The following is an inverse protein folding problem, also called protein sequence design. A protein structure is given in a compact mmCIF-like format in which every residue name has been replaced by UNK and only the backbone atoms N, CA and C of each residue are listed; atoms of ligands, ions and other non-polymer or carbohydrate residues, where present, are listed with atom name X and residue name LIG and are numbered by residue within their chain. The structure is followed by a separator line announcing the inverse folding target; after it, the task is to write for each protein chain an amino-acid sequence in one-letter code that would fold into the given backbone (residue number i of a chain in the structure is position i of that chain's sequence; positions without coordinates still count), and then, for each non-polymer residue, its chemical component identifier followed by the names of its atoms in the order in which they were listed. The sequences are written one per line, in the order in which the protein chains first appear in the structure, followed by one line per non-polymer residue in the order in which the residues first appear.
data_IF_966361078441
#
_entry.id   IF_966361078441
#
_cell.length_a   1.000
_cell.length_b   1.000
_cell.length_c   1.000
_cell.angle_alpha   90.00
_cell.angle_beta   90.00
_cell.angle_gamma   90.00
#
_symmetry.space_group_name_H-M   'P 1'
#
loop_
_entity.id
_entity.type
_entity.pdbx_description
1 polymer ?
#
# COMPACT_ATOMS: atom_id res chain seq x y z
N UNK A 1 -9.67 -6.74 -6.91
CA UNK A 1 -8.82 -5.77 -6.75
C UNK A 1 -9.11 -5.07 -5.45
N UNK A 2 -8.29 -4.99 -4.54
CA UNK A 2 -8.41 -4.40 -3.34
C UNK A 2 -8.32 -2.71 -3.82
N UNK A 3 -8.61 -1.67 -3.64
CA UNK A 3 -8.53 -0.59 -4.12
C UNK A 3 -7.17 0.31 -3.58
N UNK A 4 -6.71 0.10 -2.24
CA UNK A 4 -5.80 0.28 -1.61
C UNK A 4 -4.72 -0.05 -2.03
N UNK A 5 -4.37 -1.14 -3.11
CA UNK A 5 -2.71 -1.68 -4.03
C UNK A 5 -3.15 -0.92 -5.45
N UNK A 6 -3.86 -0.36 -5.57
CA UNK A 6 -3.32 0.68 -6.95
C UNK A 6 -2.84 2.22 -6.33
N UNK A 7 -3.27 2.70 -4.68
CA UNK A 7 -2.50 3.78 -4.30
C UNK A 7 -1.15 3.24 -4.38
N UNK A 8 -0.93 2.13 -3.34
CA UNK A 8 0.20 2.08 -3.06
C UNK A 8 1.62 1.98 -4.13
N UNK A 9 0.74 1.33 -5.73
CA UNK A 9 2.07 1.44 -7.13
C UNK A 9 2.50 2.79 -7.40
N UNK A 10 0.92 3.94 -7.27
CA UNK A 10 1.78 5.11 -7.58
C UNK A 10 2.10 6.24 -6.87
N UNK A 11 2.84 5.34 -5.13
CA UNK A 11 3.47 6.58 -4.42
C UNK A 11 4.81 5.77 -4.21
N UNK A 12 5.57 5.44 -5.58
CA UNK A 12 6.81 4.64 -5.36
C UNK A 12 7.52 5.68 -5.69
N UNK A 13 8.65 6.15 -4.99
CA UNK A 13 9.25 7.15 -4.78
C UNK A 13 10.96 6.73 -5.43
N UNK A 14 11.20 5.02 -5.45
CA UNK A 14 12.55 4.61 -5.88
C UNK A 14 12.24 3.85 -7.00
N UNK A 15 13.36 3.49 -8.26
CA UNK A 15 13.53 2.90 -9.22
C UNK A 15 13.25 1.48 -9.05
N UNK A 16 13.83 0.93 -7.77
CA UNK A 16 13.32 -0.43 -7.20
C UNK A 16 12.46 -0.55 -6.32
N UNK A 17 11.51 -1.66 -6.98
CA UNK A 17 10.56 -1.90 -5.89
C UNK A 17 10.55 -3.66 -5.64
N UNK A 18 10.51 -3.84 -3.95
CA UNK A 18 10.46 -4.74 -3.35
C UNK A 18 8.85 -5.39 -3.12
N UNK A 19 8.30 -6.19 -3.57
CA UNK A 19 6.91 -6.72 -3.37
C UNK A 19 7.24 -8.24 -2.29
N UNK A 20 6.59 -8.03 -1.06
CA UNK A 20 6.52 -9.01 -0.14
C UNK A 20 4.87 -9.83 0.11
N UNK A 21 4.65 -10.90 -0.34
CA UNK A 21 2.94 -11.23 0.02
C UNK A 21 3.70 -11.75 0.84
N UNK A 22 2.65 -12.15 1.91
CA UNK A 22 2.05 -13.08 2.48
C UNK A 22 1.26 -14.06 2.67
N UNK A 23 0.23 -13.56 1.53
CA UNK A 23 -1.12 -14.23 1.50
C UNK A 23 -0.94 -15.04 0.19
N UNK A 24 -0.76 -14.34 -0.97
CA UNK A 24 -0.54 -14.76 -2.40
C UNK A 24 0.84 -15.09 -2.44
N UNK A 25 1.35 -16.00 -3.58
CA UNK A 25 2.08 -16.76 -4.23
C UNK A 25 2.69 -15.36 -5.31
N UNK A 26 4.10 -15.48 -5.07
CA UNK A 26 4.58 -14.52 -6.58
C UNK A 26 4.09 -14.57 -7.80
N UNK A 27 3.79 -15.88 -8.39
CA UNK A 27 3.28 -16.22 -9.27
C UNK A 27 1.41 -15.36 -9.49
N UNK A 28 0.99 -15.75 -8.35
CA UNK A 28 -0.32 -15.06 -8.73
C UNK A 28 -0.41 -13.13 -8.65
N UNK A 29 0.53 -13.08 -7.58
CA UNK A 29 0.72 -11.23 -8.00
C UNK A 29 1.39 -10.78 -8.74
N UNK A 30 2.16 -11.59 -9.48
CA UNK A 30 2.95 -11.66 -11.15
C UNK A 30 1.85 -10.79 -12.48
N UNK A 31 0.71 -12.08 -12.17
CA UNK A 31 -0.21 -12.27 -12.65
C UNK A 31 -0.97 -10.90 -13.06
N UNK A 32 -2.02 -10.75 -11.70
CA UNK A 32 -2.37 -9.37 -11.20
C UNK A 32 -2.13 -8.39 -11.39
N UNK A 33 -1.00 -7.77 -11.55
CA UNK A 33 0.14 -7.13 -11.66
C UNK A 33 -0.15 -6.50 -13.22
N UNK A 34 0.34 -7.98 -13.61
CA UNK A 34 -0.01 -7.80 -15.71
C UNK A 34 -1.17 -7.81 -16.02
N UNK A 35 -2.37 -7.94 -15.31
CA UNK A 35 -3.74 -7.64 -15.02
C UNK A 35 -4.15 -5.86 -15.27
N UNK A 36 -3.31 -5.38 -13.91
CA UNK A 36 -3.70 -4.10 -13.47
C UNK A 36 -3.21 -3.28 -14.94
N UNK A 37 -1.93 -3.66 -14.88
CA UNK A 37 -1.18 -2.77 -16.01
C UNK A 37 -2.04 -2.85 -17.21
N UNK A 38 -2.46 -4.29 -17.73
CA UNK A 38 -3.11 -3.60 -19.03
C UNK A 38 -4.52 -3.35 -19.19
N UNK A 39 -5.09 -3.15 -17.64
CA UNK A 39 -6.32 -1.97 -17.18
C UNK A 39 -5.95 -0.51 -17.84
N UNK A 40 -5.04 -0.49 -16.51
CA UNK A 40 -4.30 1.11 -16.82
C UNK A 40 -3.78 1.51 -17.93
N UNK A 41 -3.18 1.04 -19.26
CA UNK A 41 -2.97 0.91 -20.70
C UNK A 41 -4.39 1.26 -21.79
N UNK A 42 -5.60 0.68 -21.10
CA UNK A 42 -6.78 0.44 -21.90
C UNK A 42 -7.05 2.50 -22.28
N UNK A 43 -7.11 2.28 -23.72
CA UNK A 43 -7.35 3.70 -24.10
C UNK A 43 -9.18 4.59 -23.85
N UNK A 44 -9.37 5.42 -22.83
CA UNK A 44 -10.29 5.93 -22.42
C UNK A 44 -11.64 6.30 -23.96
N UNK A 45 -12.22 5.37 -23.93
CA UNK A 45 -13.45 6.30 -24.99
C UNK A 45 -13.65 7.47 -24.41
N UNK A 46 -13.53 8.73 -24.56
CA UNK A 46 -14.02 9.83 -24.42
C UNK A 46 -13.06 10.81 -25.73
N UNK A 47 -14.19 10.81 -26.42
CA UNK A 47 -14.04 12.25 -27.55
C UNK A 47 -13.02 13.22 -27.23
N UNK A 48 -12.45 13.47 -28.28
CA UNK A 48 -11.34 14.52 -28.25
C UNK A 48 -11.16 15.54 -27.90
N UNK A 49 -9.59 15.53 -27.76
CA UNK A 49 -8.61 16.99 -27.44
C UNK A 49 -7.43 16.76 -27.72
N UNK A 50 -6.70 16.76 -28.90
CA UNK A 50 -5.06 16.90 -29.05
C UNK A 50 -4.26 17.37 -27.57
N UNK A 51 -3.43 16.28 -27.91
CA UNK A 51 -1.70 17.11 -26.89
C UNK A 51 -0.97 15.67 -26.55
N UNK A 52 0.11 15.64 -27.68
CA UNK A 52 0.74 14.31 -27.45
C UNK A 52 2.04 15.03 -26.33
N UNK A 53 1.81 13.93 -25.21
CA UNK A 53 2.88 13.81 -24.84
C UNK A 53 3.07 12.73 -24.30
N UNK A 54 4.30 11.57 -24.79
CA UNK A 54 4.50 10.07 -25.05
C UNK A 54 5.49 9.99 -23.60
N UNK A 55 5.13 10.41 -22.45
CA UNK A 55 5.63 9.55 -21.42
C UNK A 55 5.33 8.25 -21.25
N UNK A 56 6.82 8.00 -22.00
CA UNK A 56 7.21 6.49 -21.86
C UNK A 56 7.51 6.03 -20.45
N UNK A 57 7.00 5.27 -19.60
CA UNK A 57 7.19 5.17 -18.22
C UNK A 57 8.78 4.41 -17.96
N UNK A 58 9.26 4.66 -17.05
CA UNK A 58 10.39 4.11 -17.24
C UNK A 58 10.11 2.91 -16.26
N UNK A 59 10.59 1.85 -16.74
CA UNK A 59 10.67 0.59 -15.95
C UNK A 59 10.84 0.67 -14.91
N UNK A 60 10.20 0.67 -13.95
CA UNK A 60 10.28 0.20 -12.20
C UNK A 60 10.77 -1.50 -12.36
N UNK A 61 12.13 -1.51 -11.57
CA UNK A 61 11.81 -2.96 -11.71
C UNK A 61 11.54 -3.19 -10.13
N UNK A 62 10.52 -4.00 -10.30
CA UNK A 62 9.58 -5.18 -9.37
C UNK A 62 9.88 -6.43 -9.16
N UNK A 63 10.43 -6.23 -7.90
CA UNK A 63 10.60 -7.60 -7.07
C UNK A 63 9.94 -8.46 -6.68
N UNK A 64 9.43 -9.37 -6.88
CA UNK A 64 8.08 -9.83 -5.90
C UNK A 64 8.85 -11.26 -5.46
N UNK A 65 8.47 -11.63 -4.14
CA UNK A 65 9.22 -12.53 -3.36
C UNK A 65 7.56 -12.95 -2.47
N UNK A 66 8.08 -14.35 -1.56
CA UNK A 66 7.00 -14.48 -0.64
C UNK A 66 7.66 -14.68 0.78
N UNK A 67 6.53 -14.41 1.75
CA UNK A 67 7.18 -14.65 2.90
C UNK A 67 6.96 -15.97 3.12
N UNK A 68 7.88 -16.55 4.05
CA UNK A 68 7.68 -18.39 4.53
C UNK A 68 6.44 -18.10 5.82
N UNK A 69 5.79 -19.65 5.74
CA UNK A 69 4.49 -19.60 6.61
C UNK A 69 4.78 -19.97 8.15
N UNK A 70 6.47 -20.83 7.96
CA UNK A 70 6.46 -21.13 9.53
C UNK A 70 7.30 -19.92 10.26
N UNK A 71 8.19 -19.17 9.44
CA UNK A 71 8.59 -17.92 10.20
C UNK A 71 8.89 -17.14 9.64
N UNK A 72 7.22 -16.43 9.32
CA UNK A 72 6.85 -15.22 8.78
C UNK A 72 7.70 -13.90 9.11
N UNK A 73 8.08 -13.46 10.26
CA UNK A 73 8.21 -12.57 10.73
C UNK A 73 10.58 -12.50 10.16
N UNK A 74 10.70 -13.47 10.46
CA UNK A 74 11.97 -13.58 9.96
C UNK A 74 12.43 -13.65 8.62
N UNK A 75 11.58 -13.81 7.81
CA UNK A 75 11.56 -14.41 6.63
C UNK A 75 11.44 -12.99 5.69
N UNK A 76 10.20 -12.17 6.02
CA UNK A 76 10.43 -10.67 6.07
C UNK A 76 11.60 -10.12 6.05
N UNK A 77 12.25 -10.15 7.34
CA UNK A 77 13.13 -9.20 7.84
C UNK A 77 14.50 -9.63 7.32
N UNK A 78 14.78 -10.59 6.67
CA UNK A 78 15.79 -11.12 5.79
C UNK A 78 16.09 -10.57 4.67
N UNK A 79 14.74 -10.35 4.18
CA UNK A 79 14.57 -10.12 2.66
C UNK A 79 14.97 -8.45 2.40
N UNK A 80 14.61 -7.70 3.66
CA UNK A 80 14.89 -6.16 3.86
C UNK A 80 16.09 -6.45 4.09
N UNK A 81 16.31 -6.75 5.09
CA UNK A 81 18.44 -6.42 5.13
C UNK A 81 18.92 -7.27 4.19
N UNK A 82 18.56 -7.42 3.06
CA UNK A 82 19.30 -8.18 1.90
C UNK A 82 19.34 -7.35 0.87
N UNK A 83 18.52 -6.36 0.76
CA UNK A 83 18.44 -5.26 0.07
C UNK A 83 19.94 -4.18 0.31
N UNK A 84 20.63 -3.80 -0.86
CA UNK A 84 22.08 -3.36 -1.30
C UNK A 84 21.47 -2.01 -1.81
N UNK A 85 20.14 -1.12 -1.67
CA UNK A 85 20.24 0.04 -2.67
C UNK A 85 18.49 0.86 -1.84
N UNK A 86 18.71 1.73 -1.66
CA UNK A 86 16.99 2.30 -1.04
C UNK A 86 16.34 2.01 -2.17
N UNK A 87 15.08 1.36 -2.05
CA UNK A 87 14.41 0.47 -2.39
C UNK A 87 13.26 0.90 -1.65
N UNK A 88 12.00 0.86 -2.37
CA UNK A 88 10.42 0.86 -2.15
C UNK A 88 9.93 -0.50 -1.56
N UNK A 89 9.59 -0.99 -0.26
CA UNK A 89 9.12 -2.01 -0.13
C UNK A 89 7.43 -2.10 0.40
N UNK A 90 6.74 -3.40 -0.32
CA UNK A 90 5.14 -3.26 -0.66
C UNK A 90 5.44 -4.68 0.00
N UNK A 91 4.49 -4.51 1.38
CA UNK A 91 4.41 -5.18 2.71
C UNK A 91 2.90 -6.13 2.41
N UNK A 92 2.47 -6.83 1.75
CA UNK A 92 1.37 -7.78 1.94
C UNK A 92 0.37 -9.00 1.52
N UNK A 93 0.22 -8.81 3.00
CA UNK A 93 -0.73 -8.25 4.02
C UNK A 93 0.45 -8.53 5.41
N UNK A 94 0.24 -7.53 6.25
CA UNK A 94 1.13 -7.65 7.48
C UNK A 94 0.05 -8.18 8.49
N UNK A 95 -1.40 -8.40 8.24
CA UNK A 95 -2.30 -9.14 9.05
C UNK A 95 -1.48 -10.59 9.69
N UNK A 96 -1.08 -11.54 9.43
CA UNK A 96 -0.99 -12.81 9.30
C UNK A 96 0.82 -12.55 10.58
N UNK A 97 1.81 -11.12 10.22
CA UNK A 97 2.22 -10.75 11.15
C UNK A 97 2.22 -10.18 12.33
N UNK A 98 0.65 -9.73 12.20
CA UNK A 98 0.04 -9.08 13.60
C UNK A 98 -0.45 -10.51 14.41
N UNK A 99 -0.42 -11.76 14.14
CA UNK A 99 -0.70 -12.63 14.67
C UNK A 99 0.10 -13.83 15.51
N UNK A 100 1.32 -12.94 15.51
CA UNK A 100 2.54 -13.69 16.18
C UNK A 100 2.27 -13.44 17.58
N UNK A 101 3.94 -13.42 18.81
CA UNK A 101 3.21 -13.23 19.45
C UNK A 101 4.08 -12.18 19.79
N UNK A 102 3.08 -11.28 20.58
CA UNK A 102 3.45 -9.67 20.75
C UNK A 102 5.22 -9.21 20.79
N UNK A 103 5.76 -9.97 21.63
CA UNK A 103 7.09 -9.82 22.20
C UNK A 103 8.23 -10.14 20.80
N UNK A 104 8.03 -11.33 20.34
CA UNK A 104 8.34 -11.06 18.59
C UNK A 104 8.15 -10.42 17.46
N UNK A 105 6.90 -9.79 17.70
CA UNK A 105 6.61 -8.72 16.85
C UNK A 105 7.23 -7.44 17.44
N UNK A 106 6.98 -6.94 18.36
CA UNK A 106 7.72 -5.83 18.95
C UNK A 106 9.05 -5.74 18.28
N UNK A 107 10.07 -6.27 18.50
CA UNK A 107 11.46 -6.69 18.51
C UNK A 107 11.32 -7.00 16.62
N UNK A 108 10.61 -7.32 16.07
CA UNK A 108 10.56 -7.52 14.34
C UNK A 108 10.56 -6.03 14.25
N UNK A 109 9.00 -5.41 14.30
CA UNK A 109 9.02 -4.07 14.02
C UNK A 109 10.11 -3.01 14.44
N UNK A 110 10.72 -3.16 15.48
CA UNK A 110 12.11 -2.18 15.95
C UNK A 110 13.08 -2.45 14.75
N UNK A 111 13.38 -4.12 14.59
CA UNK A 111 14.63 -4.18 13.35
C UNK A 111 14.85 -3.64 12.33
N UNK A 112 12.82 -4.35 11.65
CA UNK A 112 12.31 -3.39 10.69
C UNK A 112 12.83 -1.89 10.31
N UNK A 113 12.07 -1.04 11.28
CA UNK A 113 11.97 0.36 11.90
C UNK A 113 13.65 0.42 11.57
N UNK A 114 14.61 0.25 12.47
CA UNK A 114 15.63 0.58 12.12
C UNK A 114 16.55 0.21 10.66
N UNK A 115 16.25 -0.96 10.21
CA UNK A 115 16.60 -1.28 8.34
C UNK A 115 16.36 -0.23 7.18
N UNK A 116 15.08 -0.33 7.95
CA UNK A 116 14.57 0.89 6.65
C UNK A 116 14.86 2.27 6.88
N UNK A 117 15.01 3.05 7.87
CA UNK A 117 15.33 4.29 8.22
C UNK A 117 16.97 4.31 7.70
N UNK A 118 18.18 3.44 8.32
CA UNK A 118 19.14 3.54 8.21
C UNK A 118 19.21 3.34 6.89
N UNK A 119 18.86 2.45 5.73
CA UNK A 119 19.23 2.66 4.83
C UNK A 119 18.28 3.12 3.88
N UNK A 120 17.47 4.23 4.22
CA UNK A 120 16.96 5.02 3.37
C UNK A 120 15.61 4.53 2.94
N UNK A 121 15.00 2.96 2.83
CA UNK A 121 13.94 2.52 2.29
C UNK A 121 12.87 3.06 2.60
N UNK A 122 11.50 2.91 1.32
CA UNK A 122 10.48 3.50 1.74
C UNK A 122 9.82 2.12 2.37
N UNK A 123 8.65 1.72 3.79
CA UNK A 123 7.94 0.83 3.76
C UNK A 123 6.67 0.91 3.75
N UNK A 124 5.79 0.66 2.42
CA UNK A 124 4.53 -0.02 2.68
C UNK A 124 3.90 -0.80 3.37
N UNK A 125 2.98 -1.01 3.89
CA UNK A 125 2.08 -1.79 4.61
C UNK A 125 0.71 -1.82 4.44
N UNK A 126 0.59 -2.58 3.84
CA UNK A 126 -0.61 -3.54 3.62
C UNK A 126 -2.04 -3.97 4.70
N UNK A 127 -2.51 -3.37 5.39
CA UNK A 127 -3.42 -3.87 6.27
C UNK A 127 -4.58 -3.96 5.45
N UNK A 128 -5.56 -5.49 5.99
CA UNK A 128 -6.63 -5.80 5.42
C UNK A 128 -7.46 -5.53 6.86
N UNK A 129 -8.59 -4.60 6.64
CA UNK A 129 -9.28 -4.62 7.79
C UNK A 129 -10.89 -5.58 7.21
N UNK A 130 -10.80 -6.85 8.11
CA UNK A 130 -11.93 -7.63 7.96
C UNK A 130 -12.93 -6.76 8.61
N UNK A 131 -13.58 -5.90 8.40
CA UNK A 131 -15.17 -6.02 9.93
C UNK A 131 -16.38 -6.93 10.14
N UNK A 132 -15.54 -8.16 10.19
CA UNK A 132 -15.93 -8.84 10.64
C UNK A 132 -14.96 -10.02 11.34
N UNK A 133 -13.86 -9.63 11.49
CA UNK A 133 -12.94 -10.01 12.67
C UNK A 133 -13.41 -9.29 13.66
N UNK A 134 -13.69 -9.26 14.85
CA UNK A 134 -13.56 -8.78 16.37
C UNK A 134 -11.81 -8.44 16.39
N UNK A 135 -12.29 -7.01 17.30
CA UNK A 135 -11.10 -6.27 18.01
C UNK A 135 -9.74 -7.06 18.33
N UNK A 136 -10.68 -8.24 19.48
CA UNK A 136 -10.00 -9.09 20.34
C UNK A 136 -9.17 -10.16 19.02
N UNK A 137 -9.39 -10.51 18.12
CA UNK A 137 -9.11 -11.40 17.01
C UNK A 137 -7.32 -10.46 16.64
N UNK A 138 -7.23 -9.48 16.72
CA UNK A 138 -6.17 -8.69 16.15
C UNK A 138 -4.76 -8.46 17.33
N UNK A 139 -3.63 -9.28 17.47
CA UNK A 139 -3.23 -9.16 18.44
C UNK A 139 -2.42 -7.98 18.74
N UNK A 140 -1.61 -7.66 17.52
CA UNK A 140 -0.60 -6.68 17.64
C UNK A 140 -1.01 -5.43 16.37
N UNK A 141 -2.39 -4.94 16.16
CA UNK A 141 -2.74 -4.18 14.91
C UNK A 141 -2.13 -2.49 15.91
N UNK A 142 -2.42 -2.60 16.71
CA UNK A 142 -2.15 -1.08 17.77
C UNK A 142 -0.23 -0.57 17.63
N UNK A 143 0.52 -1.84 18.08
CA UNK A 143 2.02 -1.44 17.34
C UNK A 143 1.80 -1.36 16.31
N UNK A 144 1.75 -2.03 15.33
CA UNK A 144 1.80 -1.75 13.66
C UNK A 144 1.48 0.21 13.64
N UNK A 145 0.45 0.65 14.00
CA UNK A 145 -0.45 1.55 13.84
C UNK A 145 0.82 2.50 14.36
N UNK A 146 1.09 2.42 16.21
CA UNK A 146 1.81 3.32 16.40
C UNK A 146 3.48 3.86 15.99
N UNK A 147 4.16 2.71 15.07
CA UNK A 147 5.42 3.17 15.07
C UNK A 147 5.37 3.34 13.02
N UNK A 148 4.58 3.12 12.54
CA UNK A 148 3.71 3.54 11.49
C UNK A 148 3.74 5.37 11.55
N UNK A 149 4.56 6.07 10.64
CA UNK A 149 4.83 6.81 9.97
C UNK A 149 3.81 8.40 9.71
N UNK A 150 2.98 7.34 8.53
CA UNK A 150 1.64 7.84 8.16
C UNK A 150 0.54 6.62 7.93
N UNK A 151 -0.73 7.12 8.49
CA UNK A 151 -1.76 6.22 8.21
C UNK A 151 -2.45 6.68 7.18
N UNK A 152 -2.81 5.57 6.42
CA UNK A 152 -3.92 5.80 5.17
C UNK A 152 -5.31 4.83 4.96
N UNK A 153 -6.51 5.67 5.60
CA UNK A 153 -7.61 5.02 5.54
C UNK A 153 -8.52 4.64 4.51
N UNK A 154 -8.92 3.42 4.00
CA UNK A 154 -9.47 3.87 2.58
C UNK A 154 -10.82 2.95 3.65
N UNK A 155 -12.31 3.90 2.88
CA UNK A 155 -13.29 3.45 3.62
C UNK A 155 -14.44 3.31 2.57
N UNK A 156 -15.55 2.52 2.42
CA UNK A 156 -16.59 2.43 1.30
C UNK A 156 -17.69 2.51 2.02
N UNK A 157 -18.71 3.62 1.84
CA UNK A 157 -19.74 3.62 2.48
C UNK A 157 -20.98 3.39 1.71
N UNK A 158 -22.00 2.17 1.82
CA UNK A 158 -22.99 2.31 0.82
C UNK A 158 -23.72 3.59 1.00
N UNK A 159 -24.52 4.32 -0.01
CA UNK A 159 -25.51 5.04 -0.51
C UNK A 159 -26.70 4.05 -0.71
N UNK A 160 -27.67 5.07 -0.77
CA UNK A 160 -28.96 4.30 -1.49
C UNK A 160 -28.63 4.04 -3.27
N UNK A 161 -28.22 4.63 -3.88
CA UNK A 161 -27.85 4.88 -5.18
C UNK A 161 -26.08 4.07 -5.74
N UNK A 162 -25.32 4.83 -4.85
CA UNK A 162 -23.81 3.41 -5.15
C UNK A 162 -22.99 3.40 -4.01
N UNK A 163 -21.95 2.73 -4.25
CA UNK A 163 -20.76 2.93 -3.25
C UNK A 163 -19.79 3.72 -3.38
N UNK A 164 -19.84 4.56 -2.83
CA UNK A 164 -18.97 5.67 -2.57
C UNK A 164 -17.29 5.82 -1.56
N UNK A 165 -16.34 5.72 -2.12
CA UNK A 165 -15.29 5.24 -1.53
C UNK A 165 -14.39 7.04 -1.04
N UNK A 166 -13.59 7.03 0.01
CA UNK A 166 -13.15 7.61 0.85
C UNK A 166 -12.02 6.95 1.76
N UNK A 167 -10.79 8.45 1.04
CA UNK A 167 -9.34 8.45 1.67
C UNK A 167 -8.92 9.35 2.90
N UNK A 168 -8.88 8.77 4.03
CA UNK A 168 -8.38 9.58 4.52
C UNK A 168 -6.70 9.21 5.32
N UNK A 169 -6.23 10.31 5.75
CA UNK A 169 -5.25 10.18 6.52
C UNK A 169 -5.00 10.71 7.98
N UNK A 170 -4.91 9.39 8.68
CA UNK A 170 -5.20 9.45 9.82
C UNK A 170 -4.02 10.08 10.87
N UNK A 171 -2.71 9.82 10.52
CA UNK A 171 -1.80 10.23 10.68
C UNK A 171 -0.37 10.53 9.64
N UNK A 172 -0.17 11.59 9.96
CA UNK A 172 1.26 12.36 9.21
C UNK A 172 1.81 12.74 9.83
N UNK A 173 3.31 12.08 10.28
CA UNK A 173 3.98 12.62 11.20
C UNK A 173 5.27 13.56 10.73
N UNK A 174 5.28 13.67 9.06
CA UNK A 174 6.58 14.45 8.07
C UNK A 174 5.20 15.74 7.05
N UNK A 175 4.01 15.80 7.62
CA UNK A 175 3.00 16.88 6.93
C UNK A 175 1.81 16.81 7.33
N UNK A 176 0.97 17.67 6.78
CA UNK A 176 -0.56 18.01 7.15
C UNK A 176 -1.15 16.78 6.91
N UNK A 177 -2.20 16.55 7.78
CA UNK A 177 -3.13 15.74 7.88
C UNK A 177 -4.38 16.23 6.94
N UNK A 178 -5.06 14.96 6.62
CA UNK A 178 -6.25 15.74 5.66
C UNK A 178 -7.40 16.41 7.00
N UNK A 179 -7.80 17.78 6.50
CA UNK A 179 -9.23 17.97 7.30
C UNK A 179 -10.28 17.31 7.04
N UNK A 180 -10.50 16.82 5.37
CA UNK A 180 -11.50 16.19 5.54
C UNK A 180 -11.44 14.81 4.72
N UNK A 181 -12.37 13.79 4.80
CA UNK A 181 -11.69 12.52 3.52
C UNK A 181 -11.92 13.02 2.26
N UNK A 182 -11.17 12.13 1.43
CA UNK A 182 -11.06 12.66 0.18
C UNK A 182 -11.38 11.51 -0.71
N UNK A 183 -12.90 11.94 -1.46
CA UNK A 183 -13.49 11.00 -2.56
C UNK A 183 -12.93 10.46 -3.42
N UNK A 184 -12.78 8.94 -3.65
CA UNK A 184 -11.93 8.22 -4.52
C UNK A 184 -12.70 7.50 -5.59
N UNK A 185 -12.65 7.97 -7.00
CA UNK A 185 -13.35 7.25 -8.48
C UNK A 185 -12.98 6.17 -8.41
N UNK A 186 -13.11 5.00 -9.10
CA UNK A 186 -12.49 3.81 -9.37
C UNK A 186 -13.09 3.39 -10.68
N UNK A 187 -13.20 4.58 -11.67
CA UNK A 187 -13.64 3.88 -12.95
C UNK A 187 -12.37 3.97 -14.02
N UNK A 188 -11.94 2.48 -14.09
CA UNK A 188 -10.65 1.88 -14.42
C UNK A 188 -9.36 2.40 -14.16
N UNK A 189 -9.10 3.18 -12.50
CA UNK A 189 -7.74 3.37 -11.79
C UNK A 189 -8.41 4.43 -10.86
N UNK A 190 -7.43 5.05 -10.04
CA UNK A 190 -7.69 5.76 -9.44
C UNK A 190 -7.90 7.05 -9.27
N UNK A 191 -9.04 7.96 -9.50
CA UNK A 191 -8.69 9.53 -9.84
C UNK A 191 -9.53 10.37 -8.45
N UNK A 192 -8.71 10.90 -7.55
CA UNK A 192 -9.42 12.02 -7.07
C UNK A 192 -10.20 12.94 -7.59
N UNK A 193 -11.26 12.66 -6.83
CA UNK A 193 -12.34 14.18 -7.03
C UNK A 193 -12.25 15.07 -6.43
N UNK A 194 -11.25 16.43 -7.04
CA UNK A 194 -11.11 17.82 -6.54
C UNK A 194 -12.28 18.62 -6.89
N UNK A 195 -13.01 18.46 -7.26
CA UNK A 195 -14.22 18.82 -7.55
C UNK A 195 -14.68 20.12 -6.31
N UNK A 196 -13.85 20.31 -4.87
CA UNK A 196 -13.95 20.74 -3.87
C UNK A 196 -12.41 21.28 -3.45
N UNK A 197 -12.41 22.56 -3.61
CA UNK A 197 -10.90 23.18 -3.68
C UNK A 197 -10.67 23.38 -2.61
N UNK A 198 -9.94 22.58 -3.00
CA UNK A 198 -8.33 22.65 -2.07
C UNK A 198 -7.78 24.12 -1.39
N UNK A 199 -8.15 24.77 -0.25
CA UNK A 199 -7.44 25.98 -0.29
C UNK A 199 -6.27 25.26 0.71
N UNK A 200 -5.31 25.80 0.29
CA UNK A 200 -3.90 25.44 1.06
C UNK A 200 -3.73 26.84 1.54
N UNK A 201 -4.01 27.18 3.01
CA UNK A 201 -3.47 28.26 3.87
C UNK A 201 -2.31 28.21 3.93
#
# INVERSE_FOLDING_TARGET
MTEGEILLRKLTVAETVLYISTVRTPEAVREWLTDAEALSTRPRSRTSASGSSTHQPESVSVTITFADFETPLSAVEQKIAALSAPTTIILDSINRLEDESEQEYLQFLTRVQSIVHDAGHVLYVHVLNDEQLEPTEITNREHTLNVSDSVWTLSSERTDAAIEHYLSIEKNRFGPVLSEPLELNFDGGVSVDTSRSITLS
#
